data_IF_472232517044
#
_entry.id   IF_472232517044
#
_cell.length_a   1.000
_cell.length_b   1.000
_cell.length_c   1.000
_cell.angle_alpha   90.00
_cell.angle_beta   90.00
_cell.angle_gamma   90.00
#
_symmetry.space_group_name_H-M   'P 1'
#
loop_
_entity.id
_entity.type
_entity.pdbx_description
1 polymer ?
#
# COMPACT_ATOMS: atom_id res chain seq x y z
N UNK A 1 -16.17 -6.26 11.24
CA UNK A 1 -17.50 -6.53 12.31
C UNK A 1 -17.83 -5.06 13.36
N UNK A 2 -17.32 -4.81 14.61
CA UNK A 2 -17.83 -4.42 15.10
C UNK A 2 -18.61 -2.64 14.64
N UNK A 3 -17.45 -1.94 14.18
CA UNK A 3 -17.58 -0.51 13.47
C UNK A 3 -18.45 -0.82 12.30
N UNK A 4 -18.27 -1.67 11.62
CA UNK A 4 -19.34 -2.03 9.95
C UNK A 4 -20.55 -2.65 10.28
N UNK A 5 -21.13 -2.66 11.73
CA UNK A 5 -22.49 -2.99 12.03
C UNK A 5 -22.98 -1.57 12.74
N UNK A 6 -22.01 -0.72 13.43
CA UNK A 6 -22.54 1.00 13.77
C UNK A 6 -22.06 1.82 12.92
N UNK A 7 -22.55 1.73 11.26
CA UNK A 7 -22.76 2.69 10.47
C UNK A 7 -20.95 3.16 9.93
N UNK A 8 -20.13 2.70 10.50
CA UNK A 8 -18.95 2.90 9.81
C UNK A 8 -18.00 2.59 8.61
N UNK A 9 -17.76 3.73 7.50
CA UNK A 9 -16.87 3.68 6.39
C UNK A 9 -15.49 2.82 7.07
N UNK A 10 -14.56 2.11 6.16
CA UNK A 10 -13.89 1.73 6.72
C UNK A 10 -12.58 1.90 5.92
N UNK A 11 -11.48 2.74 5.93
CA UNK A 11 -9.70 3.08 5.57
C UNK A 11 -9.02 1.77 6.27
N UNK A 12 -8.67 0.99 5.34
CA UNK A 12 -7.97 -0.10 5.75
C UNK A 12 -6.26 -0.26 5.43
N UNK A 13 -5.16 0.11 5.98
CA UNK A 13 -3.89 0.33 5.69
C UNK A 13 -2.82 -1.14 5.78
N UNK A 14 -3.50 -2.19 4.56
CA UNK A 14 -2.94 -3.29 4.37
C UNK A 14 -1.25 -3.24 3.99
N UNK A 15 -0.70 -2.46 4.08
CA UNK A 15 0.45 -2.07 3.03
C UNK A 15 1.79 -2.58 3.98
N UNK A 16 2.00 -2.71 5.15
CA UNK A 16 3.20 -3.95 5.55
C UNK A 16 3.03 -5.30 5.85
N UNK A 17 1.72 -5.85 4.91
CA UNK A 17 1.79 -7.38 4.68
C UNK A 17 2.69 -7.46 3.05
N UNK A 18 3.77 -8.70 3.95
CA UNK A 18 5.08 -9.05 3.30
C UNK A 18 4.26 -9.33 1.74
N UNK A 19 4.74 -9.49 1.18
CA UNK A 19 4.66 -10.18 -0.30
C UNK A 19 4.44 -11.62 -0.94
N UNK A 20 3.95 -12.34 -1.42
CA UNK A 20 3.68 -13.40 -2.10
C UNK A 20 5.25 -14.12 -2.15
N UNK A 21 5.64 -15.28 -1.49
CA UNK A 21 6.82 -15.76 -1.81
C UNK A 21 8.02 -15.67 -0.57
N UNK A 22 7.48 -14.91 0.63
CA UNK A 22 8.34 -14.23 1.95
C UNK A 22 8.53 -15.32 2.21
N UNK A 23 9.87 -15.65 3.09
CA UNK A 23 10.01 -16.74 4.12
C UNK A 23 8.91 -16.21 5.29
N UNK A 24 8.58 -17.03 6.10
CA UNK A 24 7.69 -17.18 7.48
C UNK A 24 9.14 -17.93 8.40
N UNK A 25 9.24 -17.69 9.40
CA UNK A 25 10.00 -18.47 10.20
C UNK A 25 11.30 -18.41 10.06
N UNK A 26 11.97 -17.76 9.08
CA UNK A 26 13.07 -18.63 8.53
C UNK A 26 13.55 -19.58 7.51
N UNK A 27 12.31 -19.55 7.23
CA UNK A 27 11.59 -20.36 5.89
C UNK A 27 10.85 -21.75 6.05
N UNK A 28 10.32 -22.14 7.35
CA UNK A 28 9.68 -23.12 7.53
C UNK A 28 8.39 -23.01 6.83
N UNK A 29 7.66 -21.60 6.21
CA UNK A 29 6.63 -21.86 5.51
C UNK A 29 6.72 -20.23 4.50
N UNK A 30 5.99 -20.59 3.10
CA UNK A 30 5.79 -19.40 2.42
C UNK A 30 4.76 -18.84 2.55
N UNK A 31 4.87 -17.34 2.65
CA UNK A 31 3.65 -16.45 2.67
C UNK A 31 3.28 -16.11 1.38
N UNK A 32 1.56 -16.72 1.64
CA UNK A 32 0.94 -16.27 0.28
C UNK A 32 0.43 -15.28 -0.43
N UNK A 33 1.06 -13.92 -0.03
CA UNK A 33 0.76 -12.77 -0.53
C UNK A 33 -0.22 -12.04 0.23
N UNK A 34 -0.49 -11.19 -0.52
CA UNK A 34 -1.65 -9.89 0.39
C UNK A 34 -3.32 -10.36 -0.30
N UNK A 35 -3.11 -11.02 -1.22
CA UNK A 35 -4.62 -11.18 -2.18
C UNK A 35 -5.58 -11.75 -1.05
N UNK A 36 -5.02 -13.18 -0.28
CA UNK A 36 -5.83 -13.66 0.83
C UNK A 36 -6.22 -13.05 1.75
N UNK A 37 -5.57 -12.25 2.45
CA UNK A 37 -6.06 -11.34 3.30
C UNK A 37 -6.37 -10.02 2.91
N UNK A 38 -6.61 -9.88 1.80
CA UNK A 38 -7.67 -8.86 1.05
C UNK A 38 -8.97 -9.50 1.03
N UNK A 39 -9.27 -10.76 0.50
CA UNK A 39 -10.07 -11.34 0.60
C UNK A 39 -11.00 -11.55 1.51
N UNK A 40 -10.00 -11.53 2.95
CA UNK A 40 -10.79 -11.84 4.58
C UNK A 40 -11.25 -10.17 4.83
N UNK A 41 -10.40 -9.22 4.61
CA UNK A 41 -10.94 -8.12 4.83
C UNK A 41 -12.68 -7.82 4.05
N UNK A 42 -12.76 -7.91 2.68
CA UNK A 42 -13.46 -8.20 2.09
C UNK A 42 -14.94 -8.57 2.83
N UNK A 43 -14.69 -9.84 3.25
CA UNK A 43 -15.40 -10.70 3.60
C UNK A 43 -16.24 -9.81 5.35
N UNK A 44 -15.21 -9.60 6.26
CA UNK A 44 -15.24 -8.70 7.08
C UNK A 44 -15.90 -7.46 7.18
N UNK A 45 -15.83 -7.28 6.39
CA UNK A 45 -16.36 -5.75 5.63
C UNK A 45 -18.23 -5.97 5.10
N UNK A 46 -18.34 -6.66 4.16
CA UNK A 46 -19.53 -7.36 3.70
C UNK A 46 -20.42 -8.20 5.33
N UNK A 47 -19.89 -8.89 5.79
CA UNK A 47 -20.49 -9.90 6.68
C UNK A 47 -21.80 -8.98 7.55
N UNK A 48 -22.01 -7.92 7.56
CA UNK A 48 -23.05 -6.90 8.38
C UNK A 48 -23.23 -5.86 7.23
N UNK A 49 -24.17 -5.43 7.07
CA UNK A 49 -24.52 -4.03 6.63
C UNK A 49 -24.18 -2.81 7.70
N UNK A 50 -24.13 -1.88 6.82
CA UNK A 50 -23.77 -0.09 7.59
C UNK A 50 -25.13 0.34 8.40
N UNK A 51 -25.50 -0.49 9.40
CA UNK A 51 -26.37 -0.49 10.43
C UNK A 51 -27.69 -0.49 9.54
N UNK A 52 -27.97 -1.23 8.51
CA UNK A 52 -29.37 -1.89 8.04
C UNK A 52 -29.61 -1.26 6.39
N UNK A 53 -28.71 0.17 6.29
CA UNK A 53 -28.95 1.03 5.33
C UNK A 53 -28.56 1.18 4.14
N UNK A 54 -26.83 0.79 3.86
CA UNK A 54 -25.93 0.73 3.08
C UNK A 54 -25.04 -0.80 3.00
N UNK A 55 -24.24 -1.40 2.18
CA UNK A 55 -23.41 -2.10 2.02
C UNK A 55 -22.01 -1.96 2.70
N UNK A 56 -21.09 -2.48 3.63
CA UNK A 56 -20.49 -2.07 4.23
C UNK A 56 -19.02 -1.90 2.96
N UNK A 57 -17.67 -0.81 3.16
CA UNK A 57 -17.35 0.02 1.86
C UNK A 57 -15.79 0.00 2.88
N UNK A 58 -15.20 -0.80 2.01
CA UNK A 58 -13.53 -0.25 2.20
C UNK A 58 -12.25 0.21 1.40
N UNK A 59 -11.38 0.42 1.76
CA UNK A 59 -10.39 0.66 0.70
C UNK A 59 -9.27 0.18 1.20
N UNK A 60 -8.35 -0.48 0.56
CA UNK A 60 -6.89 -0.81 1.13
C UNK A 60 -5.75 -0.65 0.38
N UNK A 61 -5.02 -0.10 1.05
CA UNK A 61 -3.80 0.62 0.58
C UNK A 61 -2.88 -0.69 0.42
N UNK A 62 -2.27 -0.79 -0.91
CA UNK A 62 -1.27 -1.13 -1.65
C UNK A 62 0.24 -0.62 -1.59
N UNK A 63 1.15 -0.83 -1.14
CA UNK A 63 2.68 -0.53 -1.57
C UNK A 63 2.33 -1.87 -2.43
N UNK A 64 3.12 -1.39 -3.57
CA UNK A 64 3.63 -1.92 -4.96
C UNK A 64 4.37 -3.77 -4.54
N UNK A 65 3.30 -4.67 -4.92
CA UNK A 65 4.03 -5.95 -4.58
C UNK A 65 4.38 -6.38 -5.68
N UNK A 66 6.08 -6.89 -5.06
CA UNK A 66 7.28 -7.64 -5.79
C UNK A 66 6.89 -8.77 -5.90
N UNK A 67 6.18 -9.69 -7.37
CA UNK A 67 5.64 -10.95 -7.35
C UNK A 67 6.69 -11.98 -7.05
N UNK A 68 5.69 -12.88 -6.22
CA UNK A 68 6.65 -14.02 -5.43
C UNK A 68 7.26 -15.34 -6.55
N UNK A 69 7.46 -15.07 -7.44
CA UNK A 69 7.84 -16.34 -8.56
C UNK A 69 8.83 -16.04 -9.49
N UNK A 70 10.21 -16.02 -9.41
CA UNK A 70 11.32 -15.55 -10.45
C UNK A 70 10.72 -15.58 -11.55
N UNK A 71 10.00 -15.17 -12.08
CA UNK A 71 10.02 -14.72 -13.75
C UNK A 71 9.13 -13.50 -13.20
N UNK A 72 9.23 -12.15 -14.03
CA UNK A 72 9.05 -10.90 -13.43
C UNK A 72 7.44 -11.12 -14.12
N UNK A 73 6.47 -11.19 -13.20
CA UNK A 73 5.25 -11.08 -13.02
C UNK A 73 4.70 -9.97 -13.88
N UNK A 74 4.40 -9.82 -15.63
CA UNK A 74 4.37 -8.82 -16.07
C UNK A 74 3.46 -8.16 -15.28
N UNK A 75 3.04 -6.65 -15.31
CA UNK A 75 2.17 -5.54 -14.64
C UNK A 75 0.74 -6.33 -14.77
N UNK A 76 -0.13 -7.26 -15.94
CA UNK A 76 -1.22 -7.62 -15.77
C UNK A 76 -1.41 -9.08 -14.30
N UNK A 77 -0.26 -9.08 -13.64
CA UNK A 77 -0.65 -9.64 -12.49
C UNK A 77 -0.92 -8.96 -11.14
N UNK A 78 -0.86 -7.62 -11.38
CA UNK A 78 -1.01 -6.89 -9.98
C UNK A 78 -2.06 -7.01 -9.27
N UNK A 79 -2.35 -6.67 -8.58
CA UNK A 79 -3.65 -7.31 -7.59
C UNK A 79 -4.91 -6.07 -7.84
N UNK A 80 -4.57 -5.78 -8.81
CA UNK A 80 -5.53 -4.34 -9.39
C UNK A 80 -5.89 -4.70 -10.58
N UNK A 81 -4.96 -5.72 -11.25
CA UNK A 81 -5.66 -5.94 -12.58
C UNK A 81 -6.30 -7.48 -12.91
N UNK A 82 -7.05 -7.67 -13.67
CA UNK A 82 -7.99 -8.58 -13.90
C UNK A 82 -9.54 -9.00 -12.83
N UNK A 83 -10.33 -9.69 -13.75
CA UNK A 83 -11.52 -10.04 -13.37
C UNK A 83 -11.80 -10.65 -12.17
N UNK A 84 -10.71 -11.24 -11.89
CA UNK A 84 -10.75 -12.87 -10.52
C UNK A 84 -10.10 -11.52 -8.91
N UNK A 85 -9.50 -10.55 -9.53
CA UNK A 85 -8.75 -9.69 -8.20
C UNK A 85 -9.75 -8.22 -8.43
N UNK A 86 -10.72 -7.70 -9.03
CA UNK A 86 -11.45 -6.72 -9.16
C UNK A 86 -12.34 -6.66 -7.78
N UNK A 87 -11.62 -6.28 -7.41
CA UNK A 87 -12.20 -6.12 -5.93
C UNK A 87 -13.46 -5.23 -5.89
N UNK A 88 -14.38 -5.52 -5.05
CA UNK A 88 -15.80 -4.74 -5.17
C UNK A 88 -15.67 -3.77 -4.27
N UNK A 89 -14.55 -3.35 -3.74
CA UNK A 89 -14.09 -2.67 -2.29
C UNK A 89 -13.05 -1.35 -3.37
N UNK A 90 -13.13 -0.37 -3.10
CA UNK A 90 -11.95 0.74 -3.82
C UNK A 90 -10.21 0.32 -3.04
N UNK A 91 -9.73 1.03 -3.88
CA UNK A 91 -8.47 1.19 -3.68
C UNK A 91 -7.99 1.97 -3.75
N UNK A 92 -6.61 2.14 -2.76
CA UNK A 92 -5.91 3.63 -2.52
C UNK A 92 -4.45 2.73 -3.35
N UNK A 93 -4.13 3.52 -3.86
CA UNK A 93 -2.46 3.22 -4.09
C UNK A 93 -1.92 5.11 -3.62
N UNK A 94 -0.81 4.25 -3.23
CA UNK A 94 0.29 5.70 -2.35
C UNK A 94 1.26 5.75 -3.23
N UNK A 95 1.46 6.89 -3.50
CA UNK A 95 2.46 7.50 -4.29
C UNK A 95 3.40 8.75 -3.70
N UNK A 96 4.63 8.98 -3.99
CA UNK A 96 5.13 9.75 -3.42
C UNK A 96 6.21 10.80 -4.99
N UNK A 97 6.78 11.84 -4.71
CA UNK A 97 7.79 12.80 -5.36
C UNK A 97 8.35 12.01 -6.50
N UNK A 98 9.01 10.75 -5.88
CA UNK A 98 10.17 10.06 -6.34
C UNK A 98 9.52 9.43 -7.82
N UNK A 99 8.28 8.56 -7.46
CA UNK A 99 7.69 7.36 -8.38
C UNK A 99 7.13 8.04 -9.48
N UNK A 100 6.95 9.85 -9.21
CA UNK A 100 6.53 10.99 -10.39
C UNK A 100 7.69 11.57 -10.87
N UNK A 101 9.19 11.64 -10.08
CA UNK A 101 9.94 11.89 -10.99
C UNK A 101 10.56 10.78 -12.08
N UNK A 102 10.41 9.60 -11.58
CA UNK A 102 10.54 8.28 -12.48
C UNK A 102 9.76 8.07 -13.96
N UNK A 103 8.57 8.55 -13.41
CA UNK A 103 7.77 8.76 -14.84
C UNK A 103 8.25 10.43 -15.81
N UNK A 104 8.45 10.92 -15.10
CA UNK A 104 8.75 12.18 -16.03
C UNK A 104 10.12 11.90 -16.49
N UNK A 105 10.73 10.89 -16.06
CA UNK A 105 12.69 10.71 -16.61
C UNK A 105 12.21 9.76 -18.17
N UNK A 106 11.06 9.55 -17.69
CA UNK A 106 10.89 7.55 -18.15
C UNK A 106 11.60 6.41 -17.71
N UNK A 107 11.89 6.11 -16.54
CA UNK A 107 13.15 5.35 -15.86
C UNK A 107 12.25 4.53 -15.25
N UNK A 108 12.92 3.31 -14.79
CA UNK A 108 11.82 2.38 -13.99
C UNK A 108 11.70 2.40 -12.49
N UNK A 109 10.62 1.26 -12.30
CA UNK A 109 10.18 1.49 -10.64
C UNK A 109 10.27 0.60 -10.33
N UNK A 110 11.60 0.44 -8.79
CA UNK A 110 11.67 -1.29 -8.65
C UNK A 110 10.60 -0.97 -7.68
N UNK A 111 10.21 -2.25 -7.36
CA UNK A 111 9.22 -2.86 -6.49
C UNK A 111 9.97 -3.98 -5.54
N UNK A 112 9.67 -3.67 -3.89
CA UNK A 112 9.98 -4.21 -3.15
C UNK A 112 8.96 -5.17 -2.07
N UNK A 113 9.09 -6.16 -1.55
CA UNK A 113 8.44 -6.11 -0.46
C UNK A 113 9.13 -5.51 0.65
N UNK A 114 7.75 -5.15 1.56
CA UNK A 114 8.52 -4.20 2.99
C UNK A 114 8.70 -5.14 3.71
N UNK A 115 8.95 -6.20 4.02
CA UNK A 115 9.89 -7.14 5.06
C UNK A 115 11.53 -7.02 4.89
N UNK A 116 11.63 -7.13 3.32
CA UNK A 116 13.24 -6.89 3.08
C UNK A 116 14.13 -5.36 2.68
N UNK A 117 13.11 -4.95 2.80
CA UNK A 117 13.64 -3.12 3.03
C UNK A 117 13.53 -2.34 4.52
N UNK A 118 14.18 -3.08 4.94
CA UNK A 118 13.94 -2.36 6.90
C UNK A 118 13.83 -0.66 6.59
N UNK A 119 12.55 -0.23 7.28
CA UNK A 119 12.77 1.27 7.10
C UNK A 119 12.40 2.25 5.91
N UNK A 120 12.88 1.53 4.87
CA UNK A 120 12.19 2.15 3.46
C UNK A 120 10.56 2.53 3.99
N UNK A 121 9.80 1.65 4.28
CA UNK A 121 8.06 1.93 4.46
C UNK A 121 7.86 2.96 5.23
N UNK A 122 8.67 3.16 6.52
CA UNK A 122 8.67 4.37 7.24
C UNK A 122 9.13 5.56 7.02
N UNK A 123 10.01 5.68 6.15
CA UNK A 123 10.57 6.78 5.60
C UNK A 123 10.03 7.18 4.35
N UNK A 124 9.19 6.47 3.50
CA UNK A 124 7.86 6.70 2.67
C UNK A 124 7.18 7.57 2.57
N UNK A 125 6.51 7.59 4.25
CA UNK A 125 5.90 8.72 4.73
C UNK A 125 6.36 9.99 5.34
N UNK A 126 7.49 9.60 6.74
CA UNK A 126 8.01 10.60 7.43
C UNK A 126 9.22 10.96 6.78
N UNK A 127 10.25 10.60 6.12
CA UNK A 127 11.38 11.84 5.35
C UNK A 127 11.41 11.28 3.97
N UNK A 128 10.82 11.70 3.00
CA UNK A 128 11.33 11.88 1.09
C UNK A 128 13.31 11.73 1.28
N UNK A 129 13.60 12.33 1.87
CA UNK A 129 15.34 12.21 1.36
C UNK A 129 15.80 10.90 1.96
N UNK A 130 15.11 10.44 3.31
CA UNK A 130 16.00 9.47 3.83
C UNK A 130 15.26 7.91 2.89
N UNK A 131 14.10 7.97 2.50
CA UNK A 131 13.15 7.06 1.67
C UNK A 131 14.21 7.13 0.29
N UNK A 132 15.23 8.67 -0.47
CA UNK A 132 15.31 8.17 -1.48
C UNK A 132 16.75 7.67 -1.46
N UNK A 133 17.36 8.22 -0.66
CA UNK A 133 18.95 7.16 0.35
C UNK A 133 18.32 5.72 0.55
N UNK A 134 17.94 5.21 1.31
CA UNK A 134 17.00 3.73 1.09
C UNK A 134 16.88 2.93 -0.12
N UNK A 135 16.44 3.85 -0.96
CA UNK A 135 15.61 3.14 -1.87
C UNK A 135 16.60 3.27 -3.14
N UNK A 136 17.04 4.13 -3.47
CA UNK A 136 18.28 4.09 -4.41
C UNK A 136 19.54 2.91 -3.64
N UNK A 137 20.09 3.13 -2.31
CA UNK A 137 20.94 2.09 -2.04
C UNK A 137 20.07 0.40 -2.14
N UNK A 138 18.99 0.27 -1.98
CA UNK A 138 18.32 -0.98 -2.20
C UNK A 138 18.03 -1.35 -3.63
N UNK A 139 17.66 -0.55 -4.77
CA UNK A 139 17.96 -0.05 -5.95
C UNK A 139 19.60 -1.20 -6.23
N UNK A 140 20.17 -0.99 -5.86
CA UNK A 140 21.48 -1.27 -5.80
C UNK A 140 22.07 -2.83 -5.67
N UNK A 141 21.12 -3.29 -4.55
CA UNK A 141 21.85 -4.41 -3.41
C UNK A 141 21.35 -5.56 -4.37
N UNK A 142 21.76 -6.04 -4.58
CA UNK A 142 21.61 -7.38 -5.65
C UNK A 142 20.74 -8.66 -4.80
N UNK A 143 21.25 -8.76 -3.13
CA UNK A 143 20.90 -9.57 -2.39
C UNK A 143 19.43 -9.58 -2.47
N UNK A 144 18.53 -8.31 -2.40
CA UNK A 144 17.55 -7.75 -1.97
C UNK A 144 16.33 -8.07 -3.06
N UNK A 145 15.41 -9.08 -2.89
CA UNK A 145 14.59 -9.43 -3.76
C UNK A 145 13.67 -8.49 -4.31
N UNK A 146 13.80 -7.77 -5.32
CA UNK A 146 12.93 -6.38 -6.22
C UNK A 146 12.77 -7.26 -7.59
N UNK A 147 11.90 -6.23 -8.15
CA UNK A 147 11.46 -6.19 -9.19
C UNK A 147 11.30 -4.99 -10.13
N UNK A 148 11.63 -4.67 -11.42
CA UNK A 148 11.55 -3.63 -12.18
C UNK A 148 10.49 -3.46 -13.01
N UNK A 149 9.91 -2.66 -13.43
CA UNK A 149 8.95 -2.03 -13.94
C UNK A 149 8.91 -0.85 -14.64
N UNK A 150 8.90 -0.37 -15.97
CA UNK A 150 8.81 0.97 -16.51
C UNK A 150 7.96 1.54 -16.09
N UNK A 151 8.13 3.02 -15.50
CA UNK A 151 7.16 4.06 -14.49
C UNK A 151 6.21 4.09 -15.60
N UNK A 152 6.58 4.68 -16.72
CA UNK A 152 5.20 4.44 -17.90
C UNK A 152 4.15 3.50 -17.97
N UNK A 153 4.72 2.58 -17.51
CA UNK A 153 3.72 1.03 -18.08
C UNK A 153 3.08 1.08 -16.62
N UNK A 154 3.51 1.41 -15.35
CA UNK A 154 2.74 1.12 -14.07
C UNK A 154 2.00 2.17 -14.12
N UNK A 155 1.64 3.25 -14.52
CA UNK A 155 0.96 4.50 -13.86
C UNK A 155 0.25 4.25 -15.42
N UNK A 156 0.32 4.51 -16.37
CA UNK A 156 -0.65 3.99 -17.32
C UNK A 156 -1.87 2.71 -17.34
N UNK A 157 -1.49 1.46 -16.54
CA UNK A 157 -1.98 0.47 -16.28
C UNK A 157 -2.97 1.00 -14.86
N UNK A 158 -2.76 1.83 -13.97
CA UNK A 158 -2.83 2.06 -12.79
C UNK A 158 -4.22 3.36 -13.49
N UNK A 159 -3.84 4.22 -14.21
CA UNK A 159 -4.61 5.00 -15.10
C UNK A 159 -5.90 4.32 -15.63
N UNK A 160 -5.80 3.65 -16.15
CA UNK A 160 -6.28 2.44 -17.20
C UNK A 160 -7.78 1.97 -16.31
N UNK A 161 -6.96 1.15 -15.03
CA UNK A 161 -7.96 0.70 -14.26
C UNK A 161 -9.13 2.23 -13.31
N UNK A 162 -8.50 3.12 -13.09
CA UNK A 162 -8.94 4.03 -12.62
C UNK A 162 -9.91 4.87 -13.77
N UNK A 163 -9.50 4.46 -14.73
CA UNK A 163 -10.60 5.43 -15.79
C UNK A 163 -11.96 4.56 -15.70
N UNK A 164 -11.41 2.71 -15.79
CA UNK A 164 -12.26 1.83 -15.77
C UNK A 164 -13.72 1.76 -14.80
N UNK A 165 -12.97 1.97 -13.15
CA UNK A 165 -14.11 1.24 -12.59
C UNK A 165 -14.05 2.85 -11.94
N UNK A 166 -13.42 3.92 -11.87
CA UNK A 166 -13.67 4.89 -10.78
C UNK A 166 -13.14 4.84 -9.42
N UNK A 167 -12.94 3.59 -8.80
CA UNK A 167 -12.39 3.00 -7.70
C UNK A 167 -10.95 3.26 -7.27
N UNK A 168 -10.55 3.39 -8.14
CA UNK A 168 -8.91 3.85 -8.15
C UNK A 168 -8.45 4.43 -7.53
N UNK A 169 -8.11 4.88 -6.23
CA UNK A 169 -7.84 6.57 -5.58
C UNK A 169 -6.44 6.67 -5.64
N UNK A 170 -5.70 7.89 -5.72
CA UNK A 170 -4.29 8.00 -5.35
C UNK A 170 -4.44 9.49 -4.12
N UNK A 171 -3.47 8.70 -3.03
CA UNK A 171 -2.43 9.40 -1.80
C UNK A 171 -1.25 10.03 -2.19
N UNK A 172 -1.12 11.12 -2.25
CA UNK A 172 0.18 11.75 -2.16
C UNK A 172 0.77 12.02 -0.98
N UNK A 173 1.64 10.29 -0.05
CA UNK A 173 1.89 10.36 0.90
C UNK A 173 3.07 11.72 1.29
N UNK A 174 3.47 12.34 0.64
CA UNK A 174 4.71 13.32 0.94
C UNK A 174 3.59 14.90 1.15
N UNK A 175 2.77 14.82 0.30
CA UNK A 175 1.79 16.26 0.41
C UNK A 175 0.71 16.05 2.06
N UNK A 176 0.37 14.87 2.24
CA UNK A 176 -0.23 14.02 3.37
C UNK A 176 0.60 14.67 4.44
N UNK A 177 1.67 14.29 4.56
CA UNK A 177 2.56 14.39 5.88
C UNK A 177 3.21 15.88 5.71
N UNK A 178 4.08 16.46 4.42
CA UNK A 178 4.50 18.31 4.99
C UNK A 178 3.89 18.83 5.11
N UNK A 179 2.41 18.48 4.57
CA UNK A 179 1.15 19.77 4.77
C UNK A 179 0.08 19.36 5.73
N UNK A 180 0.62 18.77 7.00
CA UNK A 180 0.12 17.78 7.79
C UNK A 180 0.22 18.91 9.18
N UNK A 181 -1.48 18.52 10.26
CA UNK A 181 -0.83 19.51 11.14
C UNK A 181 -0.03 18.80 12.23
N UNK A 182 -0.05 17.69 11.50
CA UNK A 182 0.89 16.64 12.43
C UNK A 182 2.35 16.65 12.23
N UNK A 183 3.46 15.98 13.78
CA UNK A 183 4.91 15.96 13.05
C UNK A 183 4.91 14.44 12.77
N UNK A 184 5.55 14.20 11.06
CA UNK A 184 5.43 13.23 11.11
C UNK A 184 6.79 12.33 11.14
N UNK A 185 7.93 12.74 12.60
CA UNK A 185 8.23 11.78 13.11
C UNK A 185 7.89 11.24 13.82
N UNK A 186 6.97 11.72 14.86
CA UNK A 186 5.59 11.03 16.10
C UNK A 186 5.11 10.41 15.35
N UNK A 187 3.94 11.27 14.47
CA UNK A 187 2.78 10.36 14.10
C UNK A 187 2.33 10.62 12.76
N UNK A 188 3.00 10.09 12.29
CA UNK A 188 2.78 10.39 10.74
C UNK A 188 0.98 10.04 9.85
N UNK A 189 0.86 10.96 8.44
CA UNK A 189 0.02 10.32 7.95
C UNK A 189 -0.10 9.07 7.41
N UNK A 190 -0.05 7.46 6.87
CA UNK A 190 0.13 6.65 6.52
C UNK A 190 -1.00 5.90 5.50
N UNK A 191 -2.33 6.66 6.15
CA UNK A 191 -3.51 6.49 5.30
C UNK A 191 -4.26 7.01 5.34
N UNK A 192 -5.63 7.21 4.55
CA UNK A 192 -7.18 7.46 4.44
C UNK A 192 -8.40 6.82 5.06
N UNK A 193 -9.30 7.39 5.17
CA UNK A 193 -10.62 6.60 4.83
C UNK A 193 -11.06 6.54 3.57
N UNK A 194 -12.33 6.03 3.77
CA UNK A 194 -12.91 5.56 2.37
C UNK A 194 -13.05 6.41 1.34
N UNK A 195 -13.48 7.89 1.67
CA UNK A 195 -13.84 8.62 0.42
C UNK A 195 -12.56 9.69 0.17
N UNK A 196 -10.90 9.05 0.85
CA UNK A 196 -10.31 10.20 0.38
C UNK A 196 -9.65 11.46 1.42
N UNK A 197 -10.47 11.56 2.14
CA UNK A 197 -10.64 12.96 2.62
C UNK A 197 -10.17 13.40 3.58
N UNK A 198 -9.95 12.38 4.07
CA UNK A 198 -9.31 12.36 5.96
C UNK A 198 -8.62 11.88 5.78
N UNK A 199 -7.42 12.29 6.70
CA UNK A 199 -5.81 11.88 6.65
C UNK A 199 -5.22 12.01 8.48
N UNK A 200 -5.70 10.95 8.80
CA UNK A 200 -5.34 10.84 10.48
C UNK A 200 -3.97 10.35 10.68
N UNK A 201 -3.87 10.95 12.19
CA UNK A 201 -2.44 10.54 12.36
C UNK A 201 -2.13 9.00 12.92
N UNK A 202 -1.08 8.30 12.31
CA UNK A 202 -1.33 6.56 12.66
C UNK A 202 -0.47 6.78 14.05
N UNK A 203 -1.42 6.48 15.48
CA UNK A 203 -0.84 6.18 16.36
C UNK A 203 -0.34 5.17 16.64
N UNK A 204 0.00 4.03 16.08
CA UNK A 204 0.84 2.83 16.39
C UNK A 204 2.19 3.13 16.60
N UNK A 205 2.68 4.34 15.94
CA UNK A 205 4.16 4.98 15.59
C UNK A 205 3.93 5.37 17.66
N UNK A 206 3.21 6.26 17.60
CA UNK A 206 3.09 7.01 18.62
C UNK A 206 3.12 6.03 20.10
N UNK A 207 1.84 4.89 20.20
CA UNK A 207 2.11 3.54 21.53
C UNK A 207 3.57 3.15 21.50
N UNK A 208 4.58 3.06 19.92
CA UNK A 208 5.78 2.53 20.08
C UNK A 208 6.84 3.34 21.00
N UNK A 209 7.01 4.00 20.38
CA UNK A 209 7.55 5.47 21.67
C UNK A 209 7.38 5.20 22.96
N UNK A 210 6.19 5.64 23.06
CA UNK A 210 5.62 5.50 24.51
C UNK A 210 5.96 3.70 25.24
N UNK A 211 6.31 3.24 24.40
CA UNK A 211 6.98 1.76 25.06
C UNK A 211 8.78 1.41 25.42
N UNK A 212 8.89 2.36 24.91
CA UNK A 212 10.58 2.28 24.68
C UNK A 212 11.36 3.40 26.51
N UNK A 213 10.06 4.06 26.49
CA UNK A 213 10.41 4.74 27.61
C UNK A 213 9.81 4.26 28.50
#
# INVERSE_FOLDING_TARGET
MKYVSQRAGIGINAGRIRALGSPIRGGEAFHTGCIPFYKHFQTAVKSCSQGGVRGGAATAVLPDVASGSGKPAGVEKQPWCGRQTRAPYGLRVQINKLMYTRLLKGEDITLFSPSDVPGLYDAFFADQEEFERLYTKYEKDDSIRKQRVKAVELFSLMMQERASTGRIYIQNVDHCNTHSPFDPAIAPVRQSNLCLEIAPADQTAERRQRRER
#
